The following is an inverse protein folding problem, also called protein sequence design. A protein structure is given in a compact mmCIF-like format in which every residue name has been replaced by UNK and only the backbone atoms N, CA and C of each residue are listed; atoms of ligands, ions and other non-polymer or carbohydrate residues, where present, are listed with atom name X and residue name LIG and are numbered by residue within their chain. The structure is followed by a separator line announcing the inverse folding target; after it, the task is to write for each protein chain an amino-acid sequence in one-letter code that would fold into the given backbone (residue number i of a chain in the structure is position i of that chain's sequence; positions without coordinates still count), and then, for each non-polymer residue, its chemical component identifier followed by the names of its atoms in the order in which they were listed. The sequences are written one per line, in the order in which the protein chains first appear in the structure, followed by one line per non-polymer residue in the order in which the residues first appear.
data_IF_961303843794
#
_entry.id   IF_961303843794
#
_cell.length_a   1.000
_cell.length_b   1.000
_cell.length_c   1.000
_cell.angle_alpha   90.00
_cell.angle_beta   90.00
_cell.angle_gamma   90.00
#
_symmetry.space_group_name_H-M   'P 1'
#
loop_
_entity.id
_entity.type
_entity.pdbx_description
1 polymer ?
#
# COMPACT_ATOMS: atom_id res chain seq x y z
N UNK A 1 -4.89 -15.29 -2.51
CA UNK A 1 -4.88 -14.53 -3.68
C UNK A 1 -3.40 -14.07 -4.21
N UNK A 2 -2.81 -12.93 -3.78
CA UNK A 2 -1.41 -12.48 -4.26
C UNK A 2 -0.43 -13.82 -3.87
N UNK A 3 -0.19 -14.71 -2.97
CA UNK A 3 0.24 -15.16 -2.60
C UNK A 3 0.08 -16.34 -3.45
N UNK A 4 -0.51 -17.01 -3.71
CA UNK A 4 -1.17 -18.31 -5.36
C UNK A 4 -0.62 -17.47 -6.31
N UNK A 5 -0.50 -16.40 -6.43
CA UNK A 5 -0.22 -15.99 -8.20
C UNK A 5 1.74 -16.23 -8.12
N UNK A 6 1.83 -15.73 -6.69
CA UNK A 6 3.35 -15.74 -6.68
C UNK A 6 4.07 -17.11 -6.79
N UNK A 7 3.19 -17.92 -5.94
CA UNK A 7 3.50 -19.50 -6.26
C UNK A 7 3.21 -20.11 -7.85
N UNK A 8 2.67 -19.64 -8.31
CA UNK A 8 2.35 -20.25 -9.74
C UNK A 8 3.22 -19.51 -10.17
N UNK A 9 4.04 -18.21 -10.42
CA UNK A 9 4.72 -17.78 -10.85
C UNK A 9 6.38 -18.41 -10.80
N UNK A 10 6.17 -18.74 -9.48
CA UNK A 10 7.52 -19.30 -9.49
C UNK A 10 7.72 -20.70 -9.84
N UNK A 11 6.37 -21.49 -9.94
CA UNK A 11 6.82 -22.64 -10.02
C UNK A 11 6.98 -22.52 -12.10
N UNK A 12 5.85 -21.83 -12.66
CA UNK A 12 6.26 -21.39 -13.83
C UNK A 12 8.46 -21.22 -14.40
N UNK A 13 8.52 -20.64 -13.53
CA UNK A 13 10.02 -20.08 -13.75
C UNK A 13 10.60 -21.69 -13.77
N UNK A 14 10.30 -22.45 -12.46
CA UNK A 14 11.16 -23.78 -12.52
C UNK A 14 10.93 -24.29 -13.99
N UNK A 15 9.35 -24.22 -14.01
CA UNK A 15 8.89 -25.09 -15.66
C UNK A 15 10.19 -24.69 -16.66
N UNK A 16 10.07 -23.77 -17.02
CA UNK A 16 10.87 -23.13 -18.04
C UNK A 16 12.18 -23.14 -17.90
N UNK A 17 12.94 -23.03 -16.88
CA UNK A 17 13.78 -23.37 -16.73
C UNK A 17 14.64 -24.79 -17.36
N UNK A 18 14.11 -25.55 -16.63
CA UNK A 18 13.72 -27.12 -16.60
C UNK A 18 13.91 -27.34 -18.19
N UNK A 19 12.45 -27.09 -18.97
CA UNK A 19 12.99 -27.28 -20.08
C UNK A 19 14.11 -26.68 -20.86
N UNK A 20 13.88 -25.80 -21.10
CA UNK A 20 15.38 -24.57 -21.25
C UNK A 20 16.67 -25.56 -20.96
N UNK A 21 17.02 -26.12 -20.17
CA UNK A 21 17.79 -27.15 -19.58
C UNK A 21 17.70 -28.45 -20.57
N UNK A 22 16.60 -28.91 -20.62
CA UNK A 22 16.38 -30.09 -21.31
C UNK A 22 16.99 -30.17 -22.92
N UNK A 23 16.42 -28.95 -23.49
CA UNK A 23 16.37 -28.46 -24.76
C UNK A 23 18.43 -28.48 -25.00
N UNK A 24 18.93 -27.42 -24.14
CA UNK A 24 20.51 -27.64 -24.14
C UNK A 24 21.06 -28.88 -24.12
N UNK A 25 20.57 -29.32 -23.14
CA UNK A 25 21.42 -31.07 -23.21
C UNK A 25 20.82 -31.94 -24.43
N UNK A 26 18.94 -32.05 -24.86
CA UNK A 26 19.41 -32.58 -26.45
C UNK A 26 19.79 -32.25 -27.43
N UNK A 27 20.32 -30.37 -27.29
CA UNK A 27 21.13 -29.94 -28.55
C UNK A 27 23.01 -30.77 -28.36
N UNK A 28 23.36 -30.72 -27.53
CA UNK A 28 24.44 -31.61 -26.76
C UNK A 28 24.45 -33.11 -27.26
N UNK A 29 23.47 -33.68 -27.84
CA UNK A 29 23.29 -34.76 -27.91
C UNK A 29 22.86 -34.87 -29.48
N UNK A 30 23.11 -33.98 -30.26
CA UNK A 30 22.47 -34.20 -31.81
C UNK A 30 23.41 -34.86 -32.64
N UNK A 31 22.75 -35.69 -33.15
CA UNK A 31 23.57 -36.85 -33.93
C UNK A 31 23.72 -38.28 -33.46
N UNK A 32 23.59 -38.15 -31.97
CA UNK A 32 23.51 -39.64 -31.33
C UNK A 32 22.10 -40.60 -31.78
N UNK A 33 21.25 -39.59 -32.08
CA UNK A 33 19.95 -40.88 -32.22
C UNK A 33 19.30 -40.41 -33.64
N UNK A 34 18.56 -41.04 -34.21
CA UNK A 34 17.66 -40.55 -35.36
C UNK A 34 17.11 -39.50 -35.78
N UNK A 35 17.04 -38.67 -36.61
CA UNK A 35 17.14 -37.55 -36.82
C UNK A 35 15.20 -36.92 -36.25
N UNK A 36 14.29 -38.24 -37.09
CA UNK A 36 13.23 -37.96 -36.81
C UNK A 36 12.22 -38.14 -35.21
N UNK A 37 13.48 -38.76 -34.75
CA UNK A 37 13.14 -38.76 -33.33
C UNK A 37 13.68 -37.43 -32.29
N UNK A 38 14.94 -37.02 -32.11
CA UNK A 38 15.42 -35.84 -32.57
C UNK A 38 14.56 -34.66 -32.42
N UNK A 39 13.55 -34.46 -33.65
CA UNK A 39 13.28 -33.20 -34.15
C UNK A 39 11.74 -33.16 -33.46
N UNK A 40 11.06 -34.65 -32.77
CA UNK A 40 10.17 -35.15 -32.60
C UNK A 40 10.05 -34.27 -30.81
N UNK A 41 11.27 -34.92 -30.19
CA UNK A 41 11.23 -34.77 -28.84
C UNK A 41 12.25 -33.10 -29.11
N UNK A 42 12.45 -32.32 -29.57
CA UNK A 42 12.48 -31.45 -29.73
C UNK A 42 11.43 -30.55 -30.15
N UNK A 43 10.41 -30.42 -30.89
CA UNK A 43 9.45 -30.11 -30.79
C UNK A 43 8.41 -30.10 -30.01
N UNK A 44 8.29 -31.09 -29.31
CA UNK A 44 7.47 -31.22 -27.63
C UNK A 44 8.50 -30.33 -26.41
N UNK A 45 9.44 -30.44 -26.47
CA UNK A 45 10.07 -29.58 -25.46
C UNK A 45 10.11 -28.52 -25.77
N UNK A 46 10.12 -27.62 -26.80
CA UNK A 46 9.52 -26.47 -27.39
C UNK A 46 8.22 -25.92 -27.40
N UNK A 47 7.20 -26.27 -27.64
CA UNK A 47 5.97 -26.62 -27.46
C UNK A 47 5.60 -26.28 -26.24
N UNK A 48 6.29 -27.28 -24.65
CA UNK A 48 6.48 -26.74 -23.54
C UNK A 48 6.58 -25.44 -23.14
N UNK A 49 7.58 -25.31 -23.53
CA UNK A 49 8.73 -23.83 -23.27
C UNK A 49 7.74 -22.52 -23.27
N UNK A 50 7.05 -23.11 -25.09
CA UNK A 50 5.80 -22.13 -25.44
C UNK A 50 5.13 -21.79 -24.48
N UNK A 51 4.20 -22.66 -24.22
CA UNK A 51 2.98 -23.17 -23.80
C UNK A 51 3.66 -22.50 -22.09
N UNK A 52 4.63 -22.80 -21.30
CA UNK A 52 4.77 -21.65 -19.95
C UNK A 52 5.32 -20.38 -20.30
N UNK A 53 6.09 -19.78 -21.14
CA UNK A 53 6.67 -18.72 -21.55
C UNK A 53 5.13 -17.43 -21.99
N UNK A 54 3.98 -18.34 -22.54
CA UNK A 54 3.05 -17.13 -23.11
C UNK A 54 1.90 -17.08 -21.22
N UNK A 55 1.94 -18.07 -20.73
CA UNK A 55 1.38 -18.33 -19.54
C UNK A 55 2.16 -17.23 -18.48
N UNK A 56 3.77 -17.13 -18.31
CA UNK A 56 4.31 -16.26 -17.54
C UNK A 56 3.73 -14.62 -18.25
N UNK A 57 3.69 -14.55 -19.60
CA UNK A 57 3.37 -12.77 -20.01
C UNK A 57 1.97 -12.56 -19.39
N UNK A 58 0.93 -13.37 -19.54
CA UNK A 58 -0.33 -13.53 -18.82
C UNK A 58 -0.49 -12.98 -17.79
N UNK A 59 -0.04 -13.54 -17.07
CA UNK A 59 0.33 -13.41 -15.57
C UNK A 59 1.14 -12.22 -15.41
N UNK A 60 2.09 -12.18 -16.10
CA UNK A 60 3.13 -10.65 -15.65
C UNK A 60 1.98 -9.54 -16.31
N UNK A 61 1.31 -9.78 -17.04
CA UNK A 61 -0.12 -8.26 -17.76
C UNK A 61 -0.98 -8.45 -16.96
N UNK A 62 -1.87 -9.53 -16.29
CA UNK A 62 -2.97 -9.48 -14.88
C UNK A 62 -1.80 -8.42 -13.68
N UNK A 63 -0.60 -8.91 -13.52
CA UNK A 63 0.13 -7.89 -12.32
C UNK A 63 0.21 -6.85 -12.46
N UNK A 64 0.32 -6.52 -13.95
CA UNK A 64 0.73 -5.06 -14.19
C UNK A 64 -0.64 -4.44 -14.10
N UNK A 65 -1.56 -4.54 -14.90
CA UNK A 65 -3.07 -4.44 -14.35
C UNK A 65 -3.49 -4.16 -13.33
N UNK A 66 -2.60 -4.95 -12.23
CA UNK A 66 -3.42 -4.63 -10.51
C UNK A 66 -2.91 -3.69 -10.34
N UNK A 67 -1.40 -3.56 -10.67
CA UNK A 67 -0.17 -2.72 -9.99
C UNK A 67 -0.94 -1.03 -10.47
N UNK A 68 -1.60 -0.69 -11.50
CA UNK A 68 -2.08 0.28 -12.22
C UNK A 68 -3.60 0.76 -11.38
N UNK A 69 -4.01 -0.35 -11.15
CA UNK A 69 -5.50 -0.06 -10.29
C UNK A 69 -4.90 0.46 -8.52
N UNK A 70 -3.96 -0.51 -8.43
CA UNK A 70 -3.08 -0.16 -6.99
C UNK A 70 -3.21 1.03 -6.62
N UNK A 71 -1.90 1.81 -7.77
CA UNK A 71 -1.51 3.35 -8.14
C UNK A 71 -2.55 4.31 -8.32
N UNK A 72 -3.47 4.00 -9.27
CA UNK A 72 -4.52 4.14 -8.89
C UNK A 72 -5.59 4.80 -7.60
N UNK A 73 -5.85 3.39 -6.67
CA UNK A 73 -6.18 3.24 -5.55
C UNK A 73 -5.35 4.76 -5.06
N UNK A 74 -4.30 4.32 -4.49
CA UNK A 74 -3.37 5.51 -3.64
C UNK A 74 -3.19 6.82 -4.21
N UNK A 75 -3.56 7.19 -5.56
CA UNK A 75 -3.86 8.64 -5.62
C UNK A 75 -5.03 9.36 -5.02
N UNK A 76 -5.99 8.03 -5.44
CA UNK A 76 -7.27 8.52 -5.05
C UNK A 76 -8.05 8.71 -3.25
N UNK A 77 -6.74 7.92 -2.64
CA UNK A 77 -6.73 7.93 -1.15
C UNK A 77 -6.14 8.90 -0.55
N UNK A 78 -5.02 9.60 -1.52
CA UNK A 78 -4.23 10.92 -0.87
C UNK A 78 -4.83 11.81 -1.48
N UNK A 79 -5.83 11.86 -2.18
CA UNK A 79 -6.31 13.33 -2.51
C UNK A 79 -7.32 12.77 -1.43
N UNK A 80 -8.45 12.52 -0.74
CA UNK A 80 -9.07 12.30 0.04
C UNK A 80 -8.35 12.71 1.55
N UNK A 81 -7.77 12.01 1.53
CA UNK A 81 -6.58 12.62 2.65
C UNK A 81 -6.24 13.71 3.17
N UNK A 82 -5.56 14.46 2.10
CA UNK A 82 -5.88 15.59 1.74
C UNK A 82 -6.87 16.75 2.10
N UNK A 83 -7.81 16.30 1.05
CA UNK A 83 -9.06 17.13 1.50
C UNK A 83 -9.32 16.99 3.30
N UNK A 84 -9.53 15.63 4.00
CA UNK A 84 -9.41 15.57 5.14
C UNK A 84 -8.59 16.03 5.70
N UNK A 85 -7.25 16.80 5.77
CA UNK A 85 -6.58 17.14 6.69
C UNK A 85 -7.14 18.53 6.54
N UNK A 86 -7.47 18.93 5.21
CA UNK A 86 -7.68 20.54 5.12
C UNK A 86 -9.06 20.76 6.12
N UNK A 87 -10.17 19.86 5.87
CA UNK A 87 -11.12 20.18 6.66
C UNK A 87 -10.80 19.95 7.89
N UNK A 88 -10.21 19.23 8.84
CA UNK A 88 -9.49 19.36 9.98
C UNK A 88 -8.13 20.54 10.69
N UNK A 89 -8.11 21.34 9.82
CA UNK A 89 -7.59 22.36 9.86
C UNK A 89 -8.30 23.82 9.69
N UNK A 90 -9.46 23.66 8.79
CA UNK A 90 -10.67 24.48 9.10
C UNK A 90 -11.54 24.24 9.84
N UNK A 91 -11.19 22.82 10.74
CA UNK A 91 -12.40 22.99 11.61
C UNK A 91 -11.61 23.57 13.11
N UNK A 92 -10.19 23.42 13.40
CA UNK A 92 -9.72 23.54 14.27
C UNK A 92 -9.49 25.21 14.01
N UNK A 93 -9.48 26.18 13.06
CA UNK A 93 -9.64 27.60 12.86
C UNK A 93 -10.44 28.09 13.38
N UNK A 94 -12.13 27.37 13.22
CA UNK A 94 -13.17 27.48 13.11
C UNK A 94 -13.52 27.83 15.22
N UNK A 95 -13.11 26.44 15.78
CA UNK A 95 -12.77 26.57 16.97
C UNK A 95 -12.51 27.88 17.53
N UNK A 96 -11.10 27.67 17.03
CA UNK A 96 -10.13 29.28 17.70
C UNK A 96 -10.73 30.27 17.42
N UNK A 97 -12.09 30.53 16.60
CA UNK A 97 -13.03 31.87 16.03
C UNK A 97 -13.76 31.88 17.26
N UNK A 98 -14.21 30.79 18.44
CA UNK A 98 -14.94 30.64 19.05
C UNK A 98 -16.64 30.21 18.52
N UNK A 99 -16.47 29.33 17.24
CA UNK A 99 -17.46 28.96 16.54
C UNK A 99 -18.19 27.31 17.61
N UNK A 100 -17.42 27.01 18.08
CA UNK A 100 -17.33 25.57 18.94
C UNK A 100 -17.63 26.14 20.60
N UNK A 101 -18.69 26.09 21.12
CA UNK A 101 -18.92 26.66 22.44
C UNK A 101 -18.63 25.38 23.78
N UNK A 102 -19.27 24.15 22.98
CA UNK A 102 -19.37 23.06 23.30
C UNK A 102 -18.10 22.03 23.05
N UNK A 103 -17.51 22.03 24.42
CA UNK A 103 -16.13 21.21 24.23
C UNK A 103 -16.32 19.69 24.04
N UNK A 104 -17.60 19.02 24.30
CA UNK A 104 -17.46 17.39 23.80
C UNK A 104 -17.85 17.70 22.66
N UNK A 105 -18.42 18.29 22.68
CA UNK A 105 -19.46 18.65 20.62
C UNK A 105 -17.94 18.78 19.66
N UNK A 106 -17.07 19.65 20.17
CA UNK A 106 -15.55 19.91 19.54
C UNK A 106 -14.89 18.26 19.65
N UNK A 107 -14.85 18.30 20.80
CA UNK A 107 -13.97 16.58 20.78
C UNK A 107 -13.84 15.49 20.41
N UNK A 108 -15.21 15.67 19.98
CA UNK A 108 -16.25 14.50 18.89
C UNK A 108 -15.78 14.83 17.65
N UNK A 109 -16.24 16.15 17.31
CA UNK A 109 -15.44 16.18 15.77
C UNK A 109 -14.39 16.00 15.41
N UNK A 110 -13.37 16.79 16.30
CA UNK A 110 -11.83 16.10 16.09
C UNK A 110 -11.83 14.74 16.29
N UNK A 111 -12.19 14.31 16.87
CA UNK A 111 -11.69 12.55 17.47
C UNK A 111 -11.89 11.83 16.15
N UNK A 112 -13.57 12.27 15.24
CA UNK A 112 -14.05 11.78 14.22
C UNK A 112 -13.00 11.90 12.47
N UNK A 113 -12.68 13.11 12.85
CA UNK A 113 -11.63 13.61 11.32
C UNK A 113 -10.45 12.98 12.14
N UNK A 114 -9.53 13.12 12.49
CA UNK A 114 -8.39 12.51 12.97
C UNK A 114 -8.50 10.89 12.70
N UNK A 115 -9.60 10.44 13.41
CA UNK A 115 -9.87 9.02 13.00
C UNK A 115 -10.14 8.41 11.78
N UNK A 116 -10.60 9.47 10.74
CA UNK A 116 -10.52 9.00 9.42
C UNK A 116 -9.35 9.46 8.81
N UNK A 117 -8.84 10.36 9.26
CA UNK A 117 -7.14 10.24 8.59
C UNK A 117 -6.48 9.15 8.76
N UNK A 118 -6.40 8.57 10.17
CA UNK A 118 -5.64 7.81 10.30
C UNK A 118 -6.05 6.02 10.01
N UNK A 119 -7.33 6.07 9.56
CA UNK A 119 -7.90 5.21 8.62
C UNK A 119 -7.25 4.99 7.04
N UNK A 120 -7.37 6.28 6.77
CA UNK A 120 -6.97 6.33 5.09
C UNK A 120 -5.14 6.36 5.64
N UNK A 121 -4.45 6.72 6.59
CA UNK A 121 -2.85 6.37 6.74
C UNK A 121 -3.06 4.74 6.60
N UNK A 122 -4.11 4.42 7.36
CA UNK A 122 -3.59 2.63 7.09
C UNK A 122 -4.04 1.87 5.79
N UNK A 123 -4.91 2.66 5.02
CA UNK A 123 -5.18 2.26 3.86
C UNK A 123 -3.93 2.38 2.83
N UNK A 124 -3.70 3.35 3.15
CA UNK A 124 -2.51 3.86 2.27
C UNK A 124 -1.09 2.77 2.45
N UNK A 125 -0.65 2.77 3.90
CA UNK A 125 0.39 1.65 3.62
C UNK A 125 0.16 0.02 3.28
N UNK A 126 -1.26 -0.03 3.63
CA UNK A 126 -1.48 -1.70 2.77
C UNK A 126 -1.35 -1.40 1.43
N UNK A 127 -1.71 -0.48 0.84
CA UNK A 127 -1.52 -0.29 -0.60
C UNK A 127 -0.63 0.12 -0.93
N UNK A 128 0.48 0.98 -0.53
CA UNK A 128 2.05 0.73 -0.87
C UNK A 128 2.97 -0.63 -0.69
N UNK A 129 1.61 -1.52 0.19
CA UNK A 129 2.52 -2.84 0.43
C UNK A 129 2.10 -4.04 -0.51
N UNK A 130 1.17 -3.38 -1.27
CA UNK A 130 0.78 -4.40 -2.09
C UNK A 130 1.62 -3.74 -3.55
N UNK A 131 1.77 -2.78 -3.84
CA UNK A 131 2.52 -2.50 -4.86
C UNK A 131 3.57 -2.68 -5.09
N UNK A 132 4.31 -2.94 -3.79
CA UNK A 132 5.90 -2.85 -3.46
C UNK A 132 5.94 -4.66 -3.57
N UNK A 133 4.70 -5.41 -3.16
CA UNK A 133 4.74 -7.15 -3.50
C UNK A 133 4.75 -7.24 -4.91
N UNK A 134 4.06 -6.64 -5.73
CA UNK A 134 3.47 -7.29 -7.48
C UNK A 134 4.93 -6.49 -8.22
N UNK A 135 5.48 -5.16 -7.65
CA UNK A 135 6.56 -4.83 -7.93
C UNK A 135 7.69 -6.02 -7.75
N UNK A 136 7.91 -6.90 -6.63
CA UNK A 136 8.80 -7.73 -6.87
C UNK A 136 8.10 -8.84 -7.74
N UNK A 137 7.03 -9.54 -7.84
CA UNK A 137 6.53 -10.55 -8.79
C UNK A 137 7.04 -9.97 -10.14
N UNK A 138 6.83 -8.66 -10.65
CA UNK A 138 7.38 -8.45 -11.89
C UNK A 138 8.79 -8.40 -12.80
N UNK A 139 9.30 -8.28 -11.02
CA UNK A 139 10.96 -8.08 -11.13
C UNK A 139 11.47 -9.56 -11.73
N UNK A 140 10.53 -10.43 -10.96
CA UNK A 140 11.24 -11.96 -11.02
C UNK A 140 10.65 -12.13 -12.24
N UNK A 141 9.96 -12.19 -12.90
CA UNK A 141 9.47 -12.45 -14.21
C UNK A 141 10.38 -11.24 -14.92
N UNK A 142 10.86 -10.43 -14.96
CA UNK A 142 11.42 -10.35 -16.25
C UNK A 142 13.32 -10.34 -15.97
N UNK A 143 13.35 -10.71 -14.65
CA UNK A 143 14.79 -11.13 -14.21
C UNK A 143 15.21 -12.82 -15.31
N UNK A 144 13.92 -13.52 -15.44
CA UNK A 144 14.24 -14.44 -16.07
C UNK A 144 14.45 -14.51 -17.51
N UNK A 145 13.05 -13.97 -17.91
CA UNK A 145 12.99 -13.06 -19.62
C UNK A 145 14.16 -12.50 -20.26
N UNK A 146 15.27 -12.15 -19.14
CA UNK A 146 16.54 -11.87 -20.13
C UNK A 146 17.31 -12.85 -20.42
N UNK A 147 17.64 -12.59 -21.64
CA UNK A 147 18.45 -13.66 -22.29
C UNK A 147 19.79 -13.61 -21.23
N UNK A 148 20.24 -14.93 -20.98
CA UNK A 148 21.37 -15.12 -20.69
C UNK A 148 22.91 -14.22 -20.99
N UNK A 149 23.42 -13.82 -20.23
CA UNK A 149 24.85 -12.80 -20.96
C UNK A 149 25.53 -13.57 -22.16
N UNK A 150 25.57 -13.22 -22.97
CA UNK A 150 26.51 -13.50 -24.17
C UNK A 150 27.52 -14.54 -23.56
N UNK A 151 28.17 -16.00 -23.78
CA UNK A 151 29.13 -16.22 -23.78
C UNK A 151 30.48 -15.49 -24.13
N UNK A 152 31.22 -15.25 -23.41
CA UNK A 152 32.36 -14.42 -23.66
C UNK A 152 33.08 -14.62 -25.08
N UNK A 153 33.48 -13.95 -26.00
CA UNK A 153 33.88 -14.22 -27.30
C UNK A 153 35.07 -15.47 -26.90
N UNK A 154 35.06 -16.08 -27.41
CA UNK A 154 36.50 -16.99 -27.44
C UNK A 154 37.80 -15.90 -27.22
N UNK A 155 38.50 -15.79 -25.76
CA UNK A 155 39.50 -15.05 -25.85
C UNK A 155 40.28 -15.18 -26.62
N UNK A 156 40.73 -14.15 -27.78
CA UNK A 156 41.87 -13.90 -28.45
C UNK A 156 42.87 -14.07 -27.30
N UNK A 157 43.67 -14.79 -27.95
CA UNK A 157 44.90 -15.26 -27.33
C UNK A 157 45.55 -13.75 -27.47
N UNK A 158 46.06 -13.00 -25.89
CA UNK A 158 46.31 -12.15 -25.66
C UNK A 158 47.93 -11.68 -26.21
N UNK A 159 48.12 -10.48 -27.08
CA UNK A 159 49.02 -10.28 -27.11
C UNK A 159 50.06 -10.54 -26.13
N UNK A 160 51.21 -11.14 -26.87
CA UNK A 160 52.33 -11.18 -25.62
C UNK A 160 53.14 -9.91 -24.79
N UNK A 161 53.54 -9.82 -24.03
CA UNK A 161 54.22 -8.70 -23.03
C UNK A 161 54.59 -8.31 -24.10
N UNK A 162 54.46 -6.90 -24.42
CA UNK A 162 55.81 -6.46 -25.30
C UNK A 162 56.43 -5.40 -24.27
N UNK A 163 57.80 -6.20 -24.11
CA UNK A 163 58.79 -5.72 -23.31
C UNK A 163 59.52 -4.64 -23.14
N UNK A 164 59.13 -3.42 -22.46
CA UNK A 164 59.11 -2.16 -22.25
C UNK A 164 60.61 -1.46 -23.00
N UNK A 165 60.92 -0.75 -24.08
CA UNK A 165 62.12 -0.39 -24.57
C UNK A 165 62.86 0.17 -23.34
N UNK A 166 63.84 0.42 -23.53
CA UNK A 166 64.70 1.18 -22.23
C UNK A 166 65.18 2.57 -22.71
N UNK A 167 64.95 3.70 -21.56
CA UNK A 167 64.84 5.14 -22.15
C UNK A 167 65.99 5.57 -22.08
N UNK A 168 66.16 6.16 -23.38
CA UNK A 168 67.22 7.05 -23.56
C UNK A 168 67.53 8.11 -22.94
N UNK A 169 69.35 7.95 -22.40
CA UNK A 169 70.22 8.61 -21.45
C UNK A 169 70.36 9.94 -22.26
N UNK A 170 70.49 10.81 -21.33
CA UNK A 170 71.30 12.67 -21.42
C UNK A 170 70.43 13.39 -21.38
N UNK A 171 70.53 14.59 -21.23
CA UNK A 171 72.06 15.48 -20.30
C UNK A 171 71.69 16.20 -19.29
N UNK A 172 73.08 16.46 -18.12
CA UNK A 172 72.88 17.38 -16.72
C UNK A 172 73.10 19.07 -17.45
N UNK A 173 72.76 19.32 -16.22
CA UNK A 173 71.84 20.77 -16.40
C UNK A 173 73.36 21.73 -16.76
N UNK A 174 73.33 22.84 -16.73
CA UNK A 174 74.16 24.23 -16.24
C UNK A 174 73.41 25.21 -15.36
N UNK A 175 73.90 26.33 -14.85
CA UNK A 175 74.03 26.42 -13.19
C UNK A 175 73.08 27.77 -12.96
N UNK A 176 72.46 28.11 -11.86
CA UNK A 176 72.12 29.26 -11.17
C UNK A 176 72.07 30.22 -11.62
N UNK A 177 70.74 31.42 -10.96
CA UNK A 177 70.51 32.60 -10.63
C UNK A 177 69.27 32.59 -9.93
N UNK A 178 69.64 33.72 -8.59
CA UNK A 178 68.83 33.74 -7.40
C UNK A 178 68.04 34.73 -7.72
N UNK A 179 66.92 34.95 -7.01
CA UNK A 179 65.43 35.98 -7.43
C UNK A 179 65.98 37.34 -7.06
N UNK A 180 65.04 38.51 -7.49
CA UNK A 180 64.28 39.44 -7.03
C UNK A 180 63.02 39.48 -6.25
N UNK A 181 62.63 40.27 -5.55
CA UNK A 181 61.13 40.06 -4.53
C UNK A 181 59.95 40.47 -5.00
N UNK A 182 58.72 40.41 -4.20
CA UNK A 182 57.24 40.41 -4.79
C UNK A 182 56.84 41.19 -4.64
N UNK A 183 56.06 41.68 -5.70
CA UNK A 183 54.65 42.86 -5.42
C UNK A 183 53.37 42.34 -4.72
N UNK A 184 53.02 42.91 -3.94
CA UNK A 184 51.68 42.95 -2.98
C UNK A 184 50.75 42.75 -4.09
N UNK A 185 49.65 42.56 -4.14
CA UNK A 185 48.18 42.58 -5.04
C UNK A 185 47.43 43.70 -4.09
N UNK A 186 46.99 44.58 -4.69
CA UNK A 186 46.21 45.75 -4.07
C UNK A 186 44.86 45.13 -3.80
N UNK A 187 43.99 45.84 -2.95
CA UNK A 187 42.56 45.51 -2.79
C UNK A 187 41.78 46.36 -3.97
N UNK A 188 40.69 45.91 -4.10
CA UNK A 188 39.27 46.43 -4.39
C UNK A 188 38.85 45.57 -5.74
N UNK A 189 37.64 45.26 -6.22
CA UNK A 189 36.52 45.66 -6.00
C UNK A 189 35.52 44.58 -6.17
N UNK A 190 34.10 44.64 -4.98
CA UNK A 190 32.50 44.47 -5.21
C UNK A 190 32.35 43.12 -6.54
N UNK A 191 31.30 42.52 -5.79
CA UNK A 191 30.13 42.53 -6.04
C UNK A 191 29.83 40.95 -6.49
N UNK A 192 29.91 39.36 -5.41
CA UNK A 192 28.53 39.19 -6.26
C UNK A 192 28.05 38.43 -4.84
N UNK A 193 26.86 38.28 -4.76
CA UNK A 193 25.87 38.08 -3.99
C UNK A 193 25.97 36.49 -3.60
N UNK A 194 26.57 35.97 -2.29
CA UNK A 194 26.32 34.39 -1.99
C UNK A 194 25.59 34.76 -0.95
N UNK A 195 24.31 33.98 -1.37
CA UNK A 195 23.12 33.39 -0.13
C UNK A 195 23.57 32.58 0.78
N UNK A 196 24.73 32.88 1.84
CA UNK A 196 24.81 31.65 2.36
C UNK A 196 25.30 32.27 3.37
N UNK A 197 24.92 33.18 4.32
CA UNK A 197 25.32 33.95 5.62
C UNK A 197 23.79 34.20 6.16
N UNK A 198 23.09 34.03 7.04
CA UNK A 198 22.30 33.94 7.77
C UNK A 198 22.21 33.17 9.10
N UNK A 199 23.36 33.10 9.79
CA UNK A 199 24.19 32.24 10.54
C UNK A 199 24.54 32.97 11.76
N UNK A 200 24.06 32.95 13.17
CA UNK A 200 24.53 33.79 14.74
C UNK A 200 24.31 34.71 14.54
N UNK A 201 24.12 35.25 15.65
CA UNK A 201 24.64 35.70 17.12
C UNK A 201 22.65 36.34 18.45
N UNK A 202 22.81 35.75 19.14
CA UNK A 202 23.59 35.94 20.46
C UNK A 202 22.66 36.70 21.20
N UNK A 203 21.97 35.89 21.43
CA UNK A 203 20.55 36.59 23.04
C UNK A 203 21.18 35.22 24.65
N UNK A 204 22.12 36.15 25.05
CA UNK A 204 22.26 35.48 26.39
C UNK A 204 21.00 35.51 26.82
N UNK A 205 20.84 34.40 27.92
CA UNK A 205 20.08 34.11 29.18
C UNK A 205 20.38 34.98 30.41
N UNK A 206 19.72 35.41 30.87
CA UNK A 206 19.80 35.63 32.59
C UNK A 206 19.91 35.09 33.70
N UNK A 207 20.55 34.96 34.36
CA UNK A 207 21.05 33.79 35.72
C UNK A 207 20.35 34.16 36.14
N UNK A 208 18.84 33.54 37.12
CA UNK A 208 18.17 33.44 38.04
C UNK A 208 18.30 32.34 39.21
N UNK A 209 19.55 32.60 39.89
CA UNK A 209 19.64 31.45 41.29
C UNK A 209 19.04 30.85 41.92
N UNK A 210 19.20 30.07 42.98
CA UNK A 210 18.37 29.53 44.16
C UNK A 210 18.56 28.36 44.62
N UNK A 211 18.98 27.32 44.81
CA UNK A 211 20.06 26.77 45.11
C UNK A 211 20.04 25.09 45.29
N UNK A 212 20.68 24.49 46.05
CA UNK A 212 21.32 22.90 45.70
C UNK A 212 21.20 22.56 46.92
N UNK A 213 20.51 22.13 47.69
CA UNK A 213 20.45 21.16 48.89
C UNK A 213 19.89 19.73 48.60
N UNK A 214 20.59 18.73 49.62
CA UNK A 214 19.99 16.83 50.07
C UNK A 214 19.84 15.70 49.31
N UNK A 215 20.71 15.63 48.69
CA UNK A 215 21.09 13.71 48.52
C UNK A 215 20.53 13.59 50.54
N UNK A 216 19.61 12.31 50.60
CA UNK A 216 19.59 11.54 51.54
C UNK A 216 19.73 10.34 50.65
N UNK A 217 20.46 9.25 50.95
CA UNK A 217 20.79 7.69 50.39
C UNK A 217 19.47 7.08 52.05
N UNK A 218 18.47 6.04 51.28
CA UNK A 218 18.31 4.91 52.13
C UNK A 218 17.51 3.72 51.49
N UNK A 219 18.27 2.97 50.63
CA UNK A 219 17.38 1.42 50.86
C UNK A 219 16.06 0.80 50.24
N UNK A 220 16.06 -0.63 50.18
CA UNK A 220 15.03 -1.00 49.35
C UNK A 220 14.15 -2.43 50.03
N UNK A 221 13.07 -2.58 49.96
CA UNK A 221 11.98 -3.27 50.82
C UNK A 221 10.99 -3.74 50.30
N UNK A 222 11.20 -5.43 49.56
CA UNK A 222 10.40 -5.60 49.24
C UNK A 222 9.85 -6.86 50.05
N UNK A 223 9.29 -8.04 49.67
CA UNK A 223 7.97 -8.34 49.39
C UNK A 223 6.60 -7.97 50.82
N UNK A 224 5.45 -8.17 50.11
CA UNK A 224 4.32 -8.66 51.51
C UNK A 224 3.23 -8.82 50.85
N UNK A 225 3.32 -10.20 50.04
CA UNK A 225 1.51 -10.79 50.37
C UNK A 225 1.64 -11.29 51.79
N UNK A 226 0.15 -12.42 52.34
CA UNK A 226 -0.77 -12.51 51.65
C UNK A 226 -1.84 -12.27 52.04
N UNK A 227 -3.42 -12.52 51.84
CA UNK A 227 -4.31 -13.36 52.16
C UNK A 227 -5.86 -13.17 51.52
N UNK A 228 -6.20 -14.63 51.16
CA UNK A 228 -7.44 -14.65 50.67
C UNK A 228 -8.62 -14.16 51.22
N UNK A 229 -10.08 -14.17 50.29
CA UNK A 229 -11.34 -14.96 50.42
C UNK A 229 -12.11 -14.46 49.26
N UNK A 230 -12.63 -15.80 48.97
CA UNK A 230 -13.28 -16.04 47.90
C UNK A 230 -14.69 -15.31 47.69
N UNK A 231 -16.19 -15.50 47.03
CA UNK A 231 -15.79 -16.63 45.80
C UNK A 231 -16.92 -16.38 44.65
N UNK A 232 -17.08 -16.98 43.39
CA UNK A 232 -17.70 -16.10 42.51
C UNK A 232 -19.49 -16.68 42.56
N UNK A 233 -20.15 -15.82 42.25
CA UNK A 233 -21.75 -15.85 41.62
C UNK A 233 -22.45 -16.49 40.39
N UNK A 234 -22.57 -17.38 39.91
CA UNK A 234 -23.03 -17.76 38.70
C UNK A 234 -24.42 -16.80 38.00
N UNK A 235 -24.49 -17.12 36.87
CA UNK A 235 -25.51 -16.76 35.57
C UNK A 235 -25.66 -15.62 35.21
N UNK A 236 -25.93 -15.71 33.69
CA UNK A 236 -26.38 -14.92 32.25
C UNK A 236 -27.92 -15.46 32.28
N UNK A 237 -29.06 -15.04 31.61
CA UNK A 237 -28.46 -14.12 30.83
C UNK A 237 -29.38 -12.52 30.15
N UNK A 238 -29.40 -12.26 29.00
CA UNK A 238 -30.56 -11.55 28.29
C UNK A 238 -31.72 -10.79 27.88
N UNK A 239 -32.00 -9.83 27.78
CA UNK A 239 -33.16 -9.56 26.86
C UNK A 239 -32.98 -8.40 26.49
N UNK A 240 -33.30 -7.29 24.95
CA UNK A 240 -32.99 -6.59 24.51
C UNK A 240 -34.84 -5.35 24.81
N UNK A 241 -34.67 -4.46 25.09
CA UNK A 241 -35.82 -3.41 25.61
C UNK A 241 -35.90 -2.57 24.01
N UNK A 242 -36.93 -2.24 23.71
CA UNK A 242 -37.37 -1.83 22.45
C UNK A 242 -37.42 -0.12 22.96
N UNK A 243 -37.46 0.32 21.79
CA UNK A 243 -37.22 1.80 21.27
C UNK A 243 -37.68 2.75 19.85
N UNK A 244 -38.66 2.54 20.15
CA UNK A 244 -39.58 3.32 18.80
C UNK A 244 -39.53 4.66 18.88
N UNK A 245 -39.04 5.62 18.00
CA UNK A 245 -38.95 6.97 17.86
C UNK A 245 -38.71 7.33 16.46
N UNK A 246 -39.75 7.00 15.20
CA UNK A 246 -39.34 7.76 13.88
C UNK A 246 -40.64 8.17 13.50
N UNK A 247 -40.74 9.25 14.77
CA UNK A 247 -42.05 10.13 14.93
C UNK A 247 -41.39 11.67 15.08
N UNK A 248 -40.41 11.81 14.93
CA UNK A 248 -40.52 13.42 14.65
C UNK A 248 -39.06 13.37 13.23
N UNK A 249 -40.24 14.43 12.20
CA UNK A 249 -40.06 15.42 11.53
C UNK A 249 -39.11 15.15 10.08
N UNK A 250 -39.61 15.11 8.96
CA UNK A 250 -40.48 15.73 8.60
C UNK A 250 -39.82 17.45 8.20
N UNK A 251 -39.30 16.76 7.67
CA UNK A 251 -38.44 18.56 7.17
C UNK A 251 -36.92 18.23 5.66
N UNK A 252 -37.87 18.57 4.03
CA UNK A 252 -36.72 18.55 2.98
C UNK A 252 -37.36 16.97 2.26
N UNK A 253 -37.74 17.62 1.36
CA UNK A 253 -37.84 18.79 0.22
C UNK A 253 -38.61 18.10 -1.01
N UNK A 254 -40.04 18.50 -1.40
CA UNK A 254 -40.43 19.38 -2.49
C UNK A 254 -40.06 18.26 -3.65
N UNK A 255 -40.67 17.85 -4.69
CA UNK A 255 -41.35 18.61 -6.19
C UNK A 255 -41.97 17.52 -7.31
N UNK A 256 -43.28 17.46 -7.34
CA UNK A 256 -43.42 18.25 -9.19
C UNK A 256 -43.93 16.81 -9.64
N UNK A 257 -45.39 16.91 -9.89
CA UNK A 257 -46.20 16.27 -11.50
C UNK A 257 -46.98 15.46 -11.45
N UNK A 258 -48.44 16.19 -11.34
CA UNK A 258 -49.37 16.29 -12.67
C UNK A 258 -50.07 14.69 -12.76
N UNK A 259 -51.50 14.68 -13.02
CA UNK A 259 -52.29 14.43 -13.83
C UNK A 259 -53.93 13.46 -13.02
N UNK A 260 -54.89 14.44 -13.19
CA UNK A 260 -55.91 14.20 -13.40
C UNK A 260 -56.71 12.74 -13.23
N UNK A 261 -57.85 12.63 -12.28
CA UNK A 261 -58.89 11.20 -12.74
C UNK A 261 -59.71 11.07 -11.01
N UNK A 262 -61.09 11.85 -11.73
CA UNK A 262 -61.85 12.40 -10.38
C UNK A 262 -62.59 10.50 -9.62
N UNK A 263 -63.30 10.52 -8.58
CA UNK A 263 -64.22 9.08 -8.64
C UNK A 263 -64.68 9.27 -6.90
N UNK A 264 -66.04 9.83 -6.84
CA UNK A 264 -66.87 9.73 -5.46
C UNK A 264 -66.51 8.54 -4.64
N UNK A 265 -66.96 8.94 -3.49
CA UNK A 265 -67.28 8.43 -2.51
C UNK A 265 -68.13 7.18 -2.55
N UNK A 266 -67.73 6.27 -1.23
CA UNK A 266 -68.75 5.54 -0.22
C UNK A 266 -68.46 5.25 1.31
N UNK A 267 -68.51 5.14 2.19
CA UNK A 267 -68.15 4.80 3.32
C UNK A 267 -69.00 3.29 3.82
N UNK A 268 -68.10 2.11 4.06
CA UNK A 268 -68.44 1.58 5.18
C UNK A 268 -67.40 0.69 6.21
N UNK A 269 -67.62 0.59 7.15
CA UNK A 269 -67.64 0.08 8.55
C UNK A 269 -67.18 -0.94 8.20
N UNK A 270 -66.24 -1.51 9.26
CA UNK A 270 -65.43 -2.35 10.25
C UNK A 270 -65.50 -3.67 10.22
N UNK A 271 -64.80 -4.65 10.25
CA UNK A 271 -64.52 -6.00 11.04
C UNK A 271 -64.04 -7.11 9.90
N UNK A 272 -62.72 -7.42 9.70
CA UNK A 272 -61.87 -8.65 9.90
C UNK A 272 -60.86 -8.61 10.74
N UNK A 273 -60.75 -9.10 11.57
CA UNK A 273 -59.65 -9.67 12.96
C UNK A 273 -58.62 -10.28 11.93
N UNK A 274 -57.61 -10.58 12.17
CA UNK A 274 -56.56 -10.75 12.72
C UNK A 274 -56.46 -12.38 12.32
N UNK A 275 -55.59 -12.13 11.07
CA UNK A 275 -54.79 -13.77 10.88
C UNK A 275 -53.61 -13.24 10.19
N UNK A 276 -52.80 -12.56 11.14
CA UNK A 276 -51.30 -12.49 11.05
C UNK A 276 -50.75 -14.19 10.78
N UNK A 277 -50.79 -14.51 9.22
CA UNK A 277 -49.58 -15.75 9.42
C UNK A 277 -48.65 -15.57 10.11
N UNK A 278 -47.89 -16.65 10.51
CA UNK A 278 -46.76 -16.76 11.30
C UNK A 278 -45.70 -17.20 9.83
N UNK A 279 -45.70 -16.42 9.08
CA UNK A 279 -45.08 -16.90 7.60
C UNK A 279 -43.58 -16.24 8.51
N UNK A 280 -42.86 -17.15 8.23
CA UNK A 280 -41.26 -17.67 8.30
C UNK A 280 -40.60 -16.81 7.08
N UNK A 281 -39.82 -16.06 7.42
CA UNK A 281 -39.36 -15.07 6.65
C UNK A 281 -38.51 -16.04 5.29
N UNK A 282 -39.46 -15.69 4.11
CA UNK A 282 -38.68 -16.27 3.20
C UNK A 282 -37.26 -15.77 2.79
N UNK A 283 -36.31 -16.25 2.95
CA UNK A 283 -34.58 -16.09 2.32
C UNK A 283 -34.44 -16.46 1.25
N UNK A 284 -33.88 -15.56 0.49
CA UNK A 284 -33.38 -15.94 -0.88
C UNK A 284 -31.85 -15.82 -0.63
N UNK A 285 -31.82 -17.53 -1.19
CA UNK A 285 -30.08 -17.76 -1.33
C UNK A 285 -29.55 -17.35 -2.86
N UNK A 286 -28.35 -16.83 -2.66
CA UNK A 286 -27.45 -16.40 -3.65
C UNK A 286 -26.64 -17.39 -4.11
N UNK A 287 -26.72 -17.05 -5.28
CA UNK A 287 -26.29 -18.67 -6.53
C UNK A 287 -24.67 -18.48 -6.41
N UNK A 288 -23.78 -17.45 -5.93
CA UNK A 288 -22.48 -17.29 -5.77
C UNK A 288 -21.75 -17.79 -4.77
N UNK A 289 -22.48 -17.82 -3.46
CA UNK A 289 -21.21 -17.38 -2.54
C UNK A 289 -22.35 -18.38 -1.62
N UNK A 290 -24.09 -19.08 -1.75
CA UNK A 290 -24.71 -19.63 -1.22
C UNK A 290 -25.47 -18.50 0.36
N UNK A 291 -24.70 -17.83 0.33
CA UNK A 291 -25.72 -16.79 1.64
C UNK A 291 -27.10 -16.68 1.54
N UNK A 292 -27.31 -16.79 3.17
CA UNK A 292 -29.14 -16.11 2.79
C UNK A 292 -29.42 -15.20 3.03
N UNK A 293 -29.93 -13.97 2.15
CA UNK A 293 -30.29 -12.60 2.12
C UNK A 293 -31.84 -12.62 2.46
N UNK A 294 -32.08 -11.32 2.95
CA UNK A 294 -33.47 -11.11 2.70
C UNK A 294 -34.21 -10.51 1.65
N UNK A 295 -35.18 -10.98 1.23
CA UNK A 295 -35.57 -10.94 0.20
C UNK A 295 -36.12 -9.40 -0.54
N UNK A 296 -36.00 -8.49 0.12
CA UNK A 296 -35.93 -7.07 -0.23
C UNK A 296 -34.46 -6.59 -0.07
N UNK A 297 -33.50 -7.30 -0.35
CA UNK A 297 -31.97 -6.84 -0.72
C UNK A 297 -31.88 -7.08 -1.92
N UNK A 298 -31.78 -6.40 -3.46
CA UNK A 298 -31.19 -6.41 -4.52
C UNK A 298 -29.64 -6.82 -4.62
N UNK A 299 -28.80 -7.29 -3.97
CA UNK A 299 -27.89 -7.58 -4.23
C UNK A 299 -27.42 -8.89 -2.59
N UNK A 300 -26.51 -9.02 -2.64
CA UNK A 300 -25.96 -10.17 -1.74
C UNK A 300 -25.00 -9.49 -0.56
N UNK A 301 -25.33 -9.64 0.57
CA UNK A 301 -24.70 -8.85 1.36
C UNK A 301 -23.14 -9.48 1.91
N UNK A 302 -23.21 -10.51 1.76
CA UNK A 302 -21.64 -10.87 1.19
C UNK A 302 -20.56 -10.91 0.70
N UNK A 303 -21.09 -11.47 -0.84
CA UNK A 303 -20.16 -11.21 -2.18
C UNK A 303 -20.61 -9.93 -2.93
N UNK A 304 -21.71 -9.67 -2.33
CA UNK A 304 -21.98 -8.25 -3.82
C UNK A 304 -22.58 -8.34 -5.18
N UNK A 305 -23.21 -9.90 -5.31
CA UNK A 305 -23.14 -9.97 -6.73
C UNK A 305 -25.20 -9.86 -6.54
N UNK A 306 -25.77 -9.57 -7.82
CA UNK A 306 -27.01 -9.57 -7.73
C UNK A 306 -27.72 -10.28 -7.43
N UNK A 307 -29.16 -10.21 -6.81
CA UNK A 307 -30.04 -11.27 -6.33
C UNK A 307 -31.11 -11.36 -7.53
N UNK A 308 -31.67 -12.74 -8.05
CA UNK A 308 -32.76 -12.62 -8.79
C UNK A 308 -34.13 -11.76 -8.05
N UNK A 309 -34.41 -11.12 -8.48
CA UNK A 309 -35.74 -10.43 -8.26
C UNK A 309 -37.08 -11.61 -8.75
N UNK A 310 -37.46 -12.02 -8.06
CA UNK A 310 -38.88 -13.00 -8.17
C UNK A 310 -40.15 -12.14 -9.07
#
# INVERSE_FOLDING_TARGET
MPDDVSREVDQLLKDREKYQHWLSRLEAEKGKAPERAYDRVRGDYQKRLDEVTSKLREHSEAVQDKLRSVEQTVARIEAERAAGAEELEEARLRRSVGEFRDENEWSQLEDRLVASLQQMDSQLKRAQGEIGRLGEILALVQRAERPGPPPPPPAEPAPAPVQPAPPPQRAAPPPAAAPPPAPEPADDDEGFLSLEELVLEDRAPEEFGIPPESATSSEPMAPMEPAATEPPSELAPAEPGVGDELAFLESLSLGGGGGEGGGEADSDSFSFLEQHGSGTPQTIICPHCSAANDPAEWYCTECGEELPAE
#
